data_IF_601095165201
#
_entry.id   IF_601095165201
#
_cell.length_a   1.000
_cell.length_b   1.000
_cell.length_c   1.000
_cell.angle_alpha   90.00
_cell.angle_beta   90.00
_cell.angle_gamma   90.00
#
_symmetry.space_group_name_H-M   'P 1'
#
loop_
_entity.id
_entity.type
_entity.pdbx_description
1 polymer ?
#
# COMPACT_ATOMS: atom_id res chain seq x y z
N UNK A 1 -11.56 17.52 12.10
CA UNK A 1 -10.96 17.33 10.73
C UNK A 1 -11.82 17.67 9.31
N UNK A 2 -11.81 18.84 8.67
CA UNK A 2 -11.92 20.31 7.75
C UNK A 2 -12.29 19.39 6.78
N UNK A 3 -13.66 18.87 5.76
CA UNK A 3 -12.99 18.37 4.92
C UNK A 3 -13.73 16.85 4.73
N UNK A 4 -13.36 16.60 5.75
CA UNK A 4 -14.36 14.86 6.48
C UNK A 4 -15.20 14.83 5.06
N UNK A 5 -15.93 15.38 5.64
CA UNK A 5 -17.50 15.09 4.00
C UNK A 5 -17.27 15.03 3.18
N UNK A 6 -16.40 15.48 2.49
CA UNK A 6 -16.41 15.29 0.91
C UNK A 6 -15.61 14.38 0.88
N UNK A 7 -14.41 13.95 1.76
CA UNK A 7 -13.34 13.05 1.67
C UNK A 7 -14.45 11.70 1.81
N UNK A 8 -15.23 11.58 3.18
CA UNK A 8 -16.41 10.38 2.99
C UNK A 8 -17.28 9.90 1.93
N UNK A 9 -17.53 11.20 0.94
CA UNK A 9 -18.14 11.00 -0.59
C UNK A 9 -17.34 9.99 -1.38
N UNK A 10 -15.71 10.33 -1.08
CA UNK A 10 -15.35 9.31 -2.32
C UNK A 10 -14.67 7.93 -1.70
N UNK A 11 -15.03 7.87 -0.11
CA UNK A 11 -14.86 6.55 0.73
C UNK A 11 -15.77 5.68 0.89
N UNK A 12 -17.00 5.81 -0.08
CA UNK A 12 -18.16 5.18 0.12
C UNK A 12 -18.34 3.32 -0.55
N UNK A 13 -16.92 3.68 -1.42
CA UNK A 13 -17.12 2.21 -1.89
C UNK A 13 -16.34 0.97 -0.75
N UNK A 14 -15.50 1.77 -0.04
CA UNK A 14 -14.43 1.19 1.31
C UNK A 14 -15.52 1.01 2.58
N UNK A 15 -16.13 2.18 2.67
CA UNK A 15 -16.72 2.06 4.24
C UNK A 15 -17.76 3.47 4.24
N UNK A 16 -18.35 3.75 5.65
CA UNK A 16 -19.26 5.02 6.09
C UNK A 16 -18.53 6.05 6.41
N UNK A 17 -18.80 7.27 6.88
CA UNK A 17 -17.95 8.39 6.81
C UNK A 17 -17.80 7.89 8.47
N UNK A 18 -18.73 7.30 9.26
CA UNK A 18 -18.11 6.99 11.14
C UNK A 18 -17.04 6.08 10.88
N UNK A 19 -16.93 4.98 9.56
CA UNK A 19 -15.85 4.10 9.61
C UNK A 19 -14.17 4.96 9.42
N UNK A 20 -14.60 5.81 8.53
CA UNK A 20 -13.39 6.40 7.96
C UNK A 20 -13.33 7.73 9.18
N UNK A 21 -13.85 8.48 9.73
CA UNK A 21 -13.68 9.17 10.96
C UNK A 21 -13.00 8.56 11.59
N UNK A 22 -12.84 7.35 12.02
CA UNK A 22 -12.35 6.38 13.24
C UNK A 22 -11.54 5.86 12.95
N UNK A 23 -10.84 5.20 11.97
CA UNK A 23 -9.85 5.17 11.24
C UNK A 23 -9.09 6.03 10.83
N UNK A 24 -9.31 7.17 10.33
CA UNK A 24 -8.15 8.45 10.60
C UNK A 24 -7.71 8.84 12.24
N UNK A 25 -8.68 8.67 12.91
CA UNK A 25 -8.57 9.37 14.55
C UNK A 25 -7.54 7.99 14.90
N UNK A 26 -7.40 6.09 14.28
CA UNK A 26 -7.12 5.32 15.50
C UNK A 26 -5.71 5.49 14.44
N UNK A 27 -5.19 5.72 12.92
CA UNK A 27 -4.17 5.82 12.49
C UNK A 27 -3.32 6.92 12.98
N UNK A 28 -4.09 8.14 13.51
CA UNK A 28 -3.30 9.94 14.11
C UNK A 28 -2.63 9.49 14.97
N UNK A 29 -3.72 8.50 15.96
CA UNK A 29 -3.16 7.97 17.12
C UNK A 29 -2.51 7.42 17.51
N UNK A 30 -2.24 6.21 16.50
CA UNK A 30 -1.10 5.37 16.74
C UNK A 30 0.39 6.13 16.39
N UNK A 31 0.21 6.77 15.59
CA UNK A 31 1.71 7.54 14.76
C UNK A 31 2.04 8.44 15.79
N UNK A 32 1.20 9.16 16.57
CA UNK A 32 1.35 10.30 17.42
C UNK A 32 1.64 10.00 18.76
N UNK A 33 1.11 9.25 19.18
CA UNK A 33 0.58 8.44 20.86
C UNK A 33 1.45 7.62 21.08
N UNK A 34 1.46 6.31 20.68
CA UNK A 34 1.08 5.03 20.49
C UNK A 34 3.21 4.23 20.12
N UNK A 35 3.97 5.12 20.40
CA UNK A 35 5.41 4.79 20.00
C UNK A 35 5.84 4.39 21.47
N UNK A 36 6.48 3.08 21.79
CA UNK A 36 7.19 2.67 22.49
C UNK A 36 8.31 3.59 23.07
N UNK A 37 8.91 3.20 24.67
CA UNK A 37 8.21 3.13 25.13
C UNK A 37 6.16 3.59 25.44
N UNK A 38 5.52 2.73 25.37
CA UNK A 38 3.98 3.15 25.97
C UNK A 38 4.05 3.85 27.86
N UNK A 39 3.59 4.78 28.04
CA UNK A 39 3.64 5.76 29.56
C UNK A 39 3.10 4.48 30.35
N UNK A 40 3.60 4.12 31.57
CA UNK A 40 3.19 3.00 32.86
C UNK A 40 2.75 4.08 33.60
N UNK A 41 2.78 5.42 33.93
CA UNK A 41 2.18 6.12 35.60
C UNK A 41 1.12 7.17 34.68
N UNK A 42 0.65 8.03 35.67
CA UNK A 42 -0.03 9.54 35.51
C UNK A 42 0.90 10.62 34.68
N UNK A 43 2.01 10.42 35.14
CA UNK A 43 2.85 11.61 34.73
C UNK A 43 3.35 11.49 33.18
N UNK A 44 3.98 10.01 33.36
CA UNK A 44 4.23 9.93 32.06
C UNK A 44 2.86 9.84 30.67
N UNK A 45 2.07 9.41 31.06
CA UNK A 45 0.60 9.78 30.01
C UNK A 45 -0.01 11.17 30.11
N UNK A 46 0.03 12.09 30.96
CA UNK A 46 -0.22 13.43 30.89
C UNK A 46 0.97 14.55 29.73
N UNK A 47 2.26 13.66 29.93
CA UNK A 47 3.13 14.42 29.05
C UNK A 47 3.26 13.98 27.49
N UNK A 48 2.63 12.59 27.31
CA UNK A 48 2.56 12.26 26.31
C UNK A 48 1.87 12.91 25.70
N UNK A 49 0.53 13.20 26.75
CA UNK A 49 -0.82 14.20 25.77
C UNK A 49 -0.61 15.26 25.19
N UNK A 50 0.40 16.05 26.67
CA UNK A 50 0.64 17.13 25.87
C UNK A 50 1.52 17.54 24.80
N UNK A 51 2.47 16.70 24.59
CA UNK A 51 3.76 16.92 23.31
C UNK A 51 2.68 16.41 22.03
N UNK A 52 1.85 15.42 22.50
CA UNK A 52 0.85 15.33 21.02
C UNK A 52 -0.40 16.01 20.40
N UNK A 53 -0.36 17.34 21.52
CA UNK A 53 -1.75 17.97 21.19
C UNK A 53 -1.07 18.87 19.96
N UNK A 54 -0.40 19.46 19.26
CA UNK A 54 0.23 20.01 18.42
C UNK A 54 0.25 19.03 17.21
N UNK A 55 0.75 17.95 17.66
CA UNK A 55 1.50 16.92 16.48
C UNK A 55 -0.04 16.30 15.93
N UNK A 56 -0.83 16.27 16.55
CA UNK A 56 -2.29 15.53 16.76
C UNK A 56 -2.66 15.88 15.09
N UNK A 57 -3.13 17.53 15.06
CA UNK A 57 -3.84 18.10 13.96
C UNK A 57 -2.78 17.96 12.62
N UNK A 58 -2.12 17.90 12.68
CA UNK A 58 -1.23 18.07 11.77
C UNK A 58 -1.03 16.20 11.07
N UNK A 59 -1.00 15.60 11.47
CA UNK A 59 -0.82 14.36 11.35
C UNK A 59 -1.83 13.83 10.58
N UNK A 60 -3.09 14.49 11.25
CA UNK A 60 -4.45 13.72 11.02
C UNK A 60 -4.98 14.51 9.75
N UNK A 61 -4.04 15.56 9.26
CA UNK A 61 -4.60 16.31 8.17
C UNK A 61 -3.45 15.55 6.82
N UNK A 62 -2.41 15.49 7.59
CA UNK A 62 -1.58 14.00 6.15
C UNK A 62 -2.07 12.91 5.95
N UNK A 63 -2.75 12.75 7.09
CA UNK A 63 -3.79 11.23 6.60
C UNK A 63 -5.00 11.67 5.71
N UNK A 64 -5.86 12.69 5.99
CA UNK A 64 -6.42 12.73 5.38
C UNK A 64 -6.03 13.30 3.82
N UNK A 65 -5.00 13.81 3.40
CA UNK A 65 -4.88 14.28 1.86
C UNK A 65 -4.40 12.95 1.86
N UNK A 66 -3.32 12.32 2.30
CA UNK A 66 -3.52 10.86 1.57
C UNK A 66 -4.36 10.24 1.19
N UNK A 67 -5.08 9.84 2.08
CA UNK A 67 -6.17 9.26 2.08
C UNK A 67 -6.97 9.78 0.46
N UNK A 68 -7.18 10.81 0.23
CA UNK A 68 -8.28 11.79 -0.64
C UNK A 68 -7.47 11.62 -1.92
N UNK A 69 -5.86 11.44 -1.75
CA UNK A 69 -4.93 10.92 -3.17
C UNK A 69 -5.75 9.44 -3.54
N UNK A 70 -5.31 8.70 -2.46
CA UNK A 70 -5.42 7.45 -3.03
C UNK A 70 -6.89 7.24 -3.54
N UNK A 71 -8.06 7.89 -3.00
CA UNK A 71 -9.57 7.22 -3.15
C UNK A 71 -9.55 8.11 -4.80
N UNK A 72 -9.19 9.02 -4.91
CA UNK A 72 -8.95 9.43 -6.42
C UNK A 72 -8.12 8.82 -7.61
N UNK A 73 -7.01 8.28 -7.27
CA UNK A 73 -6.43 7.36 -8.03
C UNK A 73 -6.71 5.98 -7.95
N UNK A 74 -7.54 5.39 -7.05
CA UNK A 74 -8.37 4.26 -6.92
C UNK A 74 -9.47 4.14 -8.34
N UNK A 75 -10.04 5.13 -7.72
CA UNK A 75 -11.63 5.54 -8.63
C UNK A 75 -11.02 5.63 -10.06
N UNK A 76 -10.40 6.37 -10.32
CA UNK A 76 -9.47 6.65 -11.69
C UNK A 76 -8.91 5.00 -12.10
N UNK A 77 -8.19 4.28 -11.84
CA UNK A 77 -7.98 3.01 -11.77
C UNK A 77 -9.04 2.03 -12.33
N UNK A 78 -9.82 2.17 -10.98
CA UNK A 78 -11.33 1.35 -11.33
C UNK A 78 -11.67 1.79 -12.53
N UNK A 79 -12.08 3.14 -12.81
CA UNK A 79 -12.68 3.27 -14.10
C UNK A 79 -12.20 2.83 -15.59
N UNK A 80 -10.90 2.81 -15.55
CA UNK A 80 -9.84 2.40 -16.52
C UNK A 80 -9.89 0.67 -16.69
N UNK A 81 -9.72 0.35 -15.43
CA UNK A 81 -9.62 -1.28 -15.38
C UNK A 81 -11.29 -1.54 -16.38
N UNK A 82 -12.34 -1.42 -16.18
CA UNK A 82 -13.96 -1.55 -16.58
C UNK A 82 -14.21 -1.44 -18.06
N UNK A 83 -12.86 -0.44 -18.42
CA UNK A 83 -13.55 -0.38 -19.56
C UNK A 83 -12.53 -1.51 -20.42
N UNK A 84 -10.93 -1.66 -19.86
CA UNK A 84 -10.53 -2.61 -21.03
C UNK A 84 -10.37 -4.47 -20.72
N UNK A 85 -11.76 -4.67 -21.52
CA UNK A 85 -11.84 -5.62 -22.20
C UNK A 85 -11.21 -6.59 -22.83
N UNK A 86 -10.47 -5.98 -23.62
CA UNK A 86 -9.29 -6.29 -24.80
C UNK A 86 -7.79 -7.53 -23.54
N UNK A 87 -7.99 -7.13 -22.24
CA UNK A 87 -6.37 -7.54 -21.48
C UNK A 87 -6.96 -8.44 -20.24
N UNK A 88 -7.90 -9.51 -19.97
CA UNK A 88 -8.61 -9.64 -19.28
C UNK A 88 -7.64 -9.83 -17.72
N UNK A 89 -6.49 -10.04 -18.38
CA UNK A 89 -5.29 -11.29 -17.01
C UNK A 89 -4.52 -9.71 -16.85
N UNK A 90 -4.22 -8.87 -17.08
CA UNK A 90 -3.81 -7.78 -16.78
C UNK A 90 -4.88 -6.56 -15.80
N UNK A 91 -6.30 -6.60 -16.47
CA UNK A 91 -7.46 -6.04 -15.37
C UNK A 91 -7.62 -7.13 -14.09
N UNK A 92 -7.15 -8.35 -14.17
CA UNK A 92 -7.01 -9.17 -12.91
C UNK A 92 -6.37 -9.23 -12.07
N UNK A 93 -5.11 -9.09 -12.84
CA UNK A 93 -3.74 -8.71 -12.03
C UNK A 93 -4.04 -7.27 -11.20
N UNK A 94 -3.97 -6.37 -12.04
CA UNK A 94 -4.30 -4.59 -11.17
C UNK A 94 -5.20 -4.62 -10.47
N UNK A 95 -6.65 -5.42 -10.75
CA UNK A 95 -7.54 -5.74 -9.36
C UNK A 95 -6.85 -6.11 -8.16
N UNK A 96 -6.61 -7.34 -8.56
CA UNK A 96 -5.68 -8.08 -7.09
C UNK A 96 -4.72 -7.32 -6.32
N UNK A 97 -4.01 -6.67 -7.49
CA UNK A 97 -3.18 -5.54 -6.85
C UNK A 97 -3.42 -4.20 -5.90
N UNK A 98 -4.79 -3.99 -6.39
CA UNK A 98 -5.30 -2.75 -5.66
C UNK A 98 -5.82 -3.23 -4.37
N UNK A 99 -6.64 -4.46 -4.76
CA UNK A 99 -7.54 -4.92 -3.57
C UNK A 99 -6.47 -4.96 -2.29
N UNK A 100 -5.34 -5.89 -2.72
CA UNK A 100 -3.39 -6.01 -1.78
C UNK A 100 -3.45 -4.34 -1.02
N UNK A 101 -3.35 -3.83 -2.05
CA UNK A 101 -2.61 -2.22 -1.17
C UNK A 101 -3.85 -1.34 -0.75
N UNK A 102 -5.04 -1.42 -1.06
CA UNK A 102 -6.42 -0.81 -0.32
C UNK A 102 -7.27 -1.51 -0.44
N UNK A 103 -7.21 -2.89 0.95
CA UNK A 103 -8.84 -3.57 1.63
C UNK A 103 -9.47 -1.71 1.75
N UNK A 104 -10.48 -2.60 2.84
CA UNK A 104 -11.48 -1.58 3.38
C UNK A 104 -10.69 -0.74 4.71
N UNK A 105 -9.87 -1.29 5.36
CA UNK A 105 -9.15 -1.12 6.37
C UNK A 105 -8.09 -0.19 6.07
N UNK A 106 -7.72 -0.06 4.59
CA UNK A 106 -5.96 0.29 4.45
C UNK A 106 -5.35 1.57 5.35
N UNK A 107 -5.92 2.22 6.01
CA UNK A 107 -5.69 3.10 7.06
C UNK A 107 -5.31 3.08 8.32
N UNK A 108 -5.58 1.80 8.49
CA UNK A 108 -4.91 0.71 9.90
C UNK A 108 -4.31 -0.22 9.60
N UNK A 109 -4.28 -0.62 8.55
CA UNK A 109 -3.64 -2.37 7.87
C UNK A 109 -2.37 -1.92 7.98
N UNK A 110 -1.84 -0.76 7.63
CA UNK A 110 -0.28 -0.49 7.32
C UNK A 110 0.39 0.25 7.98
N UNK A 111 1.31 0.32 8.23
CA UNK A 111 1.91 1.63 8.91
C UNK A 111 2.37 2.65 8.06
N UNK A 112 2.76 3.85 8.71
CA UNK A 112 2.34 5.17 7.88
C UNK A 112 3.83 4.67 6.46
N UNK A 113 4.85 4.39 6.92
CA UNK A 113 5.79 3.94 5.90
C UNK A 113 5.68 3.61 4.55
N UNK A 114 4.84 2.59 5.02
CA UNK A 114 4.21 1.80 3.34
C UNK A 114 3.25 2.60 3.03
N UNK A 115 2.03 3.11 3.92
CA UNK A 115 1.50 3.89 2.88
C UNK A 115 1.43 5.26 2.40
N UNK A 116 2.59 5.97 2.85
CA UNK A 116 2.83 7.16 2.02
C UNK A 116 3.34 6.63 0.81
N UNK A 117 3.96 5.49 0.58
CA UNK A 117 4.35 4.82 -1.15
C UNK A 117 3.29 4.75 -1.89
N UNK A 118 2.04 4.45 -1.17
CA UNK A 118 0.82 3.85 -2.13
C UNK A 118 0.30 4.92 -3.63
N UNK A 119 0.55 6.04 -3.42
CA UNK A 119 0.76 6.54 -4.34
C UNK A 119 1.21 7.00 -5.18
N UNK A 120 2.38 6.17 -5.28
CA UNK A 120 3.61 5.98 -6.46
C UNK A 120 3.45 4.53 -6.88
N UNK A 121 2.57 3.53 -6.56
CA UNK A 121 1.94 2.44 -6.62
C UNK A 121 1.07 2.33 -7.48
N UNK A 122 -0.02 2.89 -7.29
CA UNK A 122 -1.26 3.50 -8.10
C UNK A 122 -0.84 4.36 -8.90
N UNK A 123 0.26 5.32 -9.25
CA UNK A 123 0.52 5.83 -10.24
C UNK A 123 1.39 4.91 -11.50
N UNK A 124 2.47 3.95 -10.77
CA UNK A 124 2.94 2.74 -11.60
C UNK A 124 2.14 2.29 -12.56
N UNK A 125 0.97 1.74 -11.68
CA UNK A 125 -0.70 0.81 -12.41
C UNK A 125 -1.08 1.53 -13.00
N UNK A 126 -1.61 3.27 -13.18
CA UNK A 126 -1.58 3.85 -14.02
C UNK A 126 -0.66 3.97 -15.66
N UNK A 127 0.82 4.11 -15.37
CA UNK A 127 1.53 4.46 -16.67
C UNK A 127 2.14 2.77 -17.19
N UNK A 128 1.39 1.32 -16.19
CA UNK A 128 1.37 0.42 -16.91
C UNK A 128 0.24 0.47 -17.88
N UNK A 129 -1.12 0.61 -17.68
CA UNK A 129 -2.24 1.09 -18.51
C UNK A 129 -1.96 1.65 -19.61
N UNK A 130 -0.83 2.84 -19.51
CA UNK A 130 -0.89 3.85 -20.83
C UNK A 130 0.25 3.24 -21.70
N UNK A 131 0.70 1.94 -21.09
CA UNK A 131 2.14 1.87 -21.85
C UNK A 131 1.60 0.34 -22.57
N UNK A 132 0.62 0.12 -22.03
CA UNK A 132 0.01 -1.54 -22.28
C UNK A 132 -0.35 -1.77 -23.79
N UNK A 133 -1.22 -0.74 -23.89
CA UNK A 133 -1.84 -0.50 -25.46
C UNK A 133 -0.82 -0.73 -26.77
N UNK A 134 0.61 -0.02 -26.58
CA UNK A 134 1.54 0.55 -27.46
C UNK A 134 2.13 -1.06 -27.48
N UNK A 135 2.60 -1.49 -26.31
CA UNK A 135 3.35 -2.82 -26.27
C UNK A 135 2.93 -3.96 -25.37
N UNK A 136 1.69 -4.93 -25.51
CA UNK A 136 1.31 -5.82 -24.54
C UNK A 136 1.98 -6.67 -24.49
N UNK A 137 3.10 -6.95 -25.55
CA UNK A 137 4.48 -7.93 -25.05
C UNK A 137 5.39 -7.87 -24.15
N UNK A 138 5.97 -6.79 -24.35
CA UNK A 138 6.76 -5.99 -23.04
C UNK A 138 6.17 -6.20 -22.05
N UNK A 139 4.67 -5.94 -21.58
CA UNK A 139 4.12 -6.09 -20.54
C UNK A 139 3.90 -7.49 -20.10
N UNK A 140 3.50 -8.55 -20.72
CA UNK A 140 3.67 -9.89 -20.67
C UNK A 140 4.99 -10.75 -20.26
N UNK A 141 5.99 -10.00 -20.75
CA UNK A 141 7.56 -10.33 -20.30
C UNK A 141 7.79 -9.50 -19.00
N UNK A 142 7.65 -8.52 -18.59
CA UNK A 142 7.33 -7.73 -17.14
C UNK A 142 6.89 -8.36 -16.10
N UNK A 143 5.53 -9.12 -16.41
CA UNK A 143 4.50 -9.82 -15.74
C UNK A 143 5.33 -11.07 -15.34
N UNK A 144 5.66 -11.87 -16.19
CA UNK A 144 6.26 -13.48 -16.51
C UNK A 144 7.63 -13.39 -15.18
N UNK A 145 8.51 -12.08 -15.29
CA UNK A 145 9.28 -11.88 -14.64
C UNK A 145 8.91 -11.79 -12.93
N UNK A 146 7.68 -10.56 -13.38
CA UNK A 146 7.26 -10.31 -11.81
C UNK A 146 6.44 -11.54 -10.80
N UNK A 147 6.40 -12.49 -11.94
CA UNK A 147 5.19 -14.00 -11.41
C UNK A 147 6.06 -14.79 -11.05
N UNK A 148 7.44 -14.97 -11.28
CA UNK A 148 8.39 -15.82 -10.64
C UNK A 148 8.95 -15.73 -9.20
N UNK A 149 9.08 -14.57 -9.00
CA UNK A 149 9.38 -13.97 -7.78
C UNK A 149 7.75 -14.03 -6.68
N UNK A 150 7.06 -13.35 -7.47
CA UNK A 150 5.77 -13.74 -6.80
C UNK A 150 4.92 -14.96 -5.99
N UNK A 151 5.22 -15.87 -6.80
CA UNK A 151 4.69 -17.13 -7.04
C UNK A 151 5.42 -17.76 -5.58
N UNK A 152 6.89 -17.78 -5.83
CA UNK A 152 7.80 -18.35 -4.52
C UNK A 152 7.35 -17.71 -3.78
N UNK A 153 6.87 -16.06 -3.45
CA UNK A 153 7.07 -16.01 -1.95
C UNK A 153 5.37 -16.05 -1.39
N UNK A 154 4.40 -16.35 -2.55
CA UNK A 154 3.16 -16.59 -2.26
C UNK A 154 2.99 -18.41 -1.68
N UNK A 155 3.90 -18.95 -1.94
CA UNK A 155 4.25 -20.52 -1.47
C UNK A 155 4.64 -20.59 -0.27
N UNK A 156 5.91 -19.34 -0.05
CA UNK A 156 5.65 -19.16 1.34
C UNK A 156 4.82 -19.21 2.64
N UNK A 157 4.48 -17.96 1.91
CA UNK A 157 3.60 -17.06 3.05
C UNK A 157 2.12 -18.13 3.45
N UNK A 158 1.49 -18.81 2.47
CA UNK A 158 1.05 -19.77 2.77
C UNK A 158 1.27 -21.03 3.63
N UNK A 159 2.37 -21.64 3.55
CA UNK A 159 3.16 -22.20 4.35
C UNK A 159 3.46 -21.57 5.68
N UNK A 160 3.87 -20.52 6.14
CA UNK A 160 4.03 -19.77 7.16
C UNK A 160 2.94 -19.46 7.85
N UNK A 161 1.70 -18.97 7.32
CA UNK A 161 0.15 -18.61 8.00
C UNK A 161 -0.32 -20.11 8.31
N UNK A 162 -0.51 -21.08 7.96
CA UNK A 162 -0.75 -22.44 8.04
C UNK A 162 -0.07 -23.24 9.09
N UNK A 163 1.30 -22.62 9.12
CA UNK A 163 1.73 -22.83 10.39
C UNK A 163 1.48 -22.28 12.04
N UNK A 164 0.85 -20.65 11.62
CA UNK A 164 0.66 -19.74 12.82
C UNK A 164 1.69 -19.45 12.96
N UNK A 165 3.32 -18.82 11.65
CA UNK A 165 4.45 -18.34 12.24
C UNK A 165 3.77 -16.98 11.42
N UNK A 166 4.61 -15.77 12.09
CA UNK A 166 4.68 -14.66 11.27
C UNK A 166 6.31 -14.74 11.17
N UNK A 167 6.37 -14.12 9.51
CA UNK A 167 7.61 -14.14 9.45
C UNK A 167 8.05 -12.18 8.48
N UNK A 168 8.63 -11.80 9.34
CA UNK A 168 8.69 -10.54 8.81
C UNK A 168 9.42 -10.23 7.42
N UNK A 169 9.87 -11.12 7.44
CA UNK A 169 11.01 -10.77 6.28
C UNK A 169 10.25 -11.56 5.20
N UNK A 170 8.73 -12.19 5.13
CA UNK A 170 8.20 -12.44 4.17
C UNK A 170 7.31 -11.05 3.25
N UNK A 171 7.00 -9.90 4.70
CA UNK A 171 6.14 -9.15 4.54
C UNK A 171 6.98 -7.85 4.21
N UNK A 172 8.72 -7.89 4.48
CA UNK A 172 9.10 -6.87 3.56
C UNK A 172 9.13 -7.51 2.11
N UNK A 173 9.63 -8.33 2.23
CA UNK A 173 9.42 -9.01 0.31
C UNK A 173 8.58 -9.16 -0.52
N UNK A 174 7.12 -8.75 0.32
CA UNK A 174 5.89 -8.22 -0.24
C UNK A 174 5.92 -6.62 -0.97
N UNK A 175 6.54 -5.68 0.11
CA UNK A 175 7.14 -4.49 -0.27
C UNK A 175 8.02 -4.50 -1.27
N UNK A 176 9.18 -4.92 -1.31
CA UNK A 176 9.76 -5.66 -2.79
C UNK A 176 9.49 -5.83 -4.23
N UNK A 177 8.40 -6.26 -3.74
CA UNK A 177 7.20 -6.81 -4.85
C UNK A 177 6.25 -6.11 -5.52
N UNK A 178 6.11 -4.78 -4.75
CA UNK A 178 5.33 -3.58 -5.12
C UNK A 178 6.58 -3.09 -5.91
N UNK A 179 7.95 -2.32 -5.07
CA UNK A 179 9.35 -1.82 -5.85
C UNK A 179 9.88 -2.21 -7.31
N UNK A 180 9.16 -3.42 -7.49
CA UNK A 180 10.00 -4.46 -8.86
C UNK A 180 8.63 -4.14 -9.57
N UNK A 181 7.03 -3.67 -9.52
CA UNK A 181 6.15 -3.33 -10.91
C UNK A 181 6.69 -1.61 -10.67
N UNK A 182 7.05 -1.10 -9.95
CA UNK A 182 7.51 -0.42 -10.22
C UNK A 182 8.52 0.21 -11.29
N UNK A 183 9.77 -0.55 -10.87
CA UNK A 183 10.68 -0.49 -11.78
C UNK A 183 10.68 -1.34 -13.02
N UNK A 184 9.74 -1.92 -13.36
CA UNK A 184 8.95 -2.97 -14.41
C UNK A 184 8.35 -1.86 -15.02
N UNK A 185 7.28 -1.25 -14.58
CA UNK A 185 6.27 -0.25 -15.90
C UNK A 185 7.09 0.95 -15.79
N UNK A 186 7.39 1.08 -14.87
CA UNK A 186 7.26 2.94 -14.42
C UNK A 186 8.51 3.59 -13.77
N UNK A 187 9.98 3.34 -14.40
CA UNK A 187 10.83 3.73 -13.93
C UNK A 187 11.24 5.21 -14.08
N UNK A 188 10.26 5.68 -14.56
CA UNK A 188 10.23 7.33 -14.58
C UNK A 188 9.84 7.52 -13.08
N UNK A 189 9.22 6.90 -12.16
CA UNK A 189 8.59 7.27 -10.75
C UNK A 189 10.03 7.25 -9.77
N UNK A 190 10.16 6.67 -10.44
CA UNK A 190 11.91 5.90 -9.09
C UNK A 190 11.66 5.26 -8.20
N UNK A 191 12.37 3.99 -7.48
CA UNK A 191 12.63 3.44 -6.54
C UNK A 191 13.12 4.37 -5.35
N UNK A 192 12.77 4.02 -4.02
CA UNK A 192 13.69 4.28 -2.85
C UNK A 192 14.65 3.60 -2.89
N UNK A 193 14.68 2.41 -3.79
CA UNK A 193 16.29 1.69 -3.97
C UNK A 193 16.02 0.80 -4.83
N UNK A 194 17.02 0.92 -5.44
CA UNK A 194 17.74 -0.17 -6.93
C UNK A 194 16.73 -1.33 -6.62
N UNK A 195 15.73 -1.68 -7.29
CA UNK A 195 15.29 -2.58 -8.02
C UNK A 195 15.47 -3.73 -8.93
N UNK A 196 15.48 -4.94 -8.85
CA UNK A 196 15.14 -5.69 -10.07
C UNK A 196 15.23 -7.15 -10.13
N UNK A 197 14.66 -7.67 -11.27
CA UNK A 197 14.32 -8.63 -10.77
C UNK A 197 15.62 -9.98 -10.30
N UNK A 198 16.78 -9.44 -10.80
CA UNK A 198 18.05 -10.41 -10.05
C UNK A 198 18.21 -9.93 -8.76
N UNK A 199 18.20 -8.48 -7.94
CA UNK A 199 18.20 -8.33 -6.77
C UNK A 199 17.37 -8.83 -6.42
N UNK A 200 15.89 -8.90 -6.38
CA UNK A 200 15.00 -9.57 -5.52
C UNK A 200 15.18 -10.93 -5.31
N UNK A 201 15.72 -11.90 -6.21
CA UNK A 201 16.07 -12.86 -6.75
C UNK A 201 17.12 -13.43 -5.17
N UNK A 202 18.10 -12.39 -5.40
CA UNK A 202 19.17 -12.92 -4.74
C UNK A 202 18.78 -12.90 -3.15
N UNK A 203 17.77 -11.67 -2.68
CA UNK A 203 17.93 -11.49 -1.10
C UNK A 203 16.34 -12.39 -0.71
N UNK A 204 15.57 -12.85 -1.87
CA UNK A 204 14.65 -14.25 -1.88
C UNK A 204 15.70 -15.39 -1.24
N UNK A 205 17.17 -15.66 -2.39
CA UNK A 205 17.64 -17.02 -1.79
C UNK A 205 18.44 -16.99 -0.75
N UNK A 206 18.58 -15.23 -0.53
CA UNK A 206 19.96 -14.84 1.09
C UNK A 206 18.78 -15.17 2.31
N UNK A 207 17.29 -15.74 2.32
CA UNK A 207 16.01 -15.37 3.37
C UNK A 207 16.69 -16.53 4.32
N UNK A 208 16.33 -16.47 5.97
CA UNK A 208 16.50 -17.49 6.65
C UNK A 208 15.55 -18.36 6.38
N UNK A 209 15.39 -19.55 6.20
CA UNK A 209 14.75 -20.77 6.12
C UNK A 209 14.47 -21.40 7.47
#
# INVERSE_FOLDING_TARGET
LPGLRELALQYMSFGTEAELKARLVEATLSRCCLLEPLPTDADAFARRCAEAKSRVSLVAQEFMRLTGQLLVEHAALQKRLSGLKTFPEVVADLQAQLGALLPKDFLVAFEWDKLAHFPRYLKGASVRLDKLRNNPARDAQSMSEWKQLAQAWERERLARRRAGVEDPALEEFRWLLEELRVGLYAQELRTPMPVSVKRLQKIWESRPR
#
